data_IF_898033059047
#
_entry.id   IF_898033059047
#
_cell.length_a   1.000
_cell.length_b   1.000
_cell.length_c   1.000
_cell.angle_alpha   90.00
_cell.angle_beta   90.00
_cell.angle_gamma   90.00
#
_symmetry.space_group_name_H-M   'P 1'
#
loop_
_entity.id
_entity.type
_entity.pdbx_description
1 polymer ?
#
# COMPACT_ATOMS: atom_id res chain seq x y z
N UNK A 1 4.12 -23.52 -10.27
CA UNK A 1 3.77 -23.46 -11.23
C UNK A 1 4.37 -22.32 -11.60
N UNK A 2 5.36 -21.98 -12.42
CA UNK A 2 5.63 -20.72 -12.28
C UNK A 2 5.03 -20.15 -13.57
N UNK A 3 4.66 -18.86 -13.38
CA UNK A 3 3.41 -18.24 -14.15
C UNK A 3 4.16 -17.85 -15.79
N UNK A 4 3.04 -18.11 -16.44
CA UNK A 4 3.73 -17.67 -18.23
C UNK A 4 3.76 -16.32 -18.12
N UNK A 5 3.29 -14.96 -17.19
CA UNK A 5 3.42 -13.60 -16.80
C UNK A 5 4.53 -13.72 -16.12
N UNK A 6 5.13 -12.02 -16.51
CA UNK A 6 6.40 -11.37 -15.40
C UNK A 6 5.73 -10.71 -14.68
N UNK A 7 6.11 -11.14 -13.36
CA UNK A 7 5.72 -10.19 -12.22
C UNK A 7 5.55 -9.07 -11.63
N UNK A 8 4.93 -8.52 -11.73
CA UNK A 8 4.50 -7.17 -11.04
C UNK A 8 4.48 -6.93 -9.94
N UNK A 9 5.47 -6.44 -8.87
CA UNK A 9 5.31 -6.09 -7.60
C UNK A 9 5.15 -4.40 -7.33
N UNK A 10 3.75 -4.56 -6.84
CA UNK A 10 2.99 -2.90 -6.69
C UNK A 10 3.26 -3.06 -5.10
N UNK A 11 4.07 -1.19 -4.96
CA UNK A 11 3.93 -1.46 -3.15
C UNK A 11 3.19 0.07 -2.76
N UNK A 12 1.97 -0.57 -2.22
CA UNK A 12 1.14 0.75 -1.43
C UNK A 12 -0.36 0.60 -2.26
N UNK A 13 -1.60 1.00 -1.40
CA UNK A 13 -2.39 0.95 -2.20
C UNK A 13 -3.34 2.14 -2.28
N UNK A 14 -2.70 3.25 -2.07
CA UNK A 14 -3.14 4.65 -2.19
C UNK A 14 -3.54 4.49 -3.94
N UNK A 15 -3.83 5.65 -4.09
CA UNK A 15 -4.04 6.18 -6.10
C UNK A 15 -3.59 6.07 -6.70
N UNK A 16 -2.32 5.86 -6.41
CA UNK A 16 -1.05 5.38 -7.39
C UNK A 16 -1.21 4.04 -7.65
N UNK A 17 -1.11 3.24 -7.14
CA UNK A 17 -1.44 1.19 -6.62
C UNK A 17 -2.88 1.26 -7.04
N UNK A 18 -4.13 1.46 -6.73
CA UNK A 18 -4.91 1.48 -7.12
C UNK A 18 -5.61 1.84 -8.77
N UNK A 19 -5.08 2.77 -8.81
CA UNK A 19 -5.66 3.00 -10.55
C UNK A 19 -4.84 2.05 -11.21
N UNK A 20 -3.65 1.84 -11.23
CA UNK A 20 -2.61 0.95 -11.99
C UNK A 20 -2.86 -0.17 -12.02
N UNK A 21 -3.42 -0.85 -10.92
CA UNK A 21 -3.82 -2.09 -10.60
C UNK A 21 -5.31 -2.60 -10.98
N UNK A 22 -5.93 -1.33 -11.09
CA UNK A 22 -7.05 -1.65 -12.13
C UNK A 22 -7.57 -1.22 -13.40
N UNK A 23 -6.88 -0.21 -14.03
CA UNK A 23 -6.46 -0.55 -15.69
C UNK A 23 -5.52 -0.79 -16.16
N UNK A 24 -4.48 -1.28 -15.64
CA UNK A 24 -3.05 -2.55 -16.06
C UNK A 24 -3.96 -2.95 -17.29
N UNK A 25 -3.49 -2.87 -18.28
CA UNK A 25 -3.90 -4.15 -19.95
C UNK A 25 -3.13 -4.84 -20.27
N UNK A 26 -1.74 -5.11 -19.18
CA UNK A 26 -1.45 -5.72 -19.54
C UNK A 26 -1.41 -7.80 -18.75
N UNK A 27 -0.93 -8.30 -19.52
CA UNK A 27 -0.75 -9.40 -18.43
C UNK A 27 0.47 -9.92 -17.70
N UNK A 28 -0.08 -9.55 -16.54
CA UNK A 28 1.41 -9.59 -15.26
C UNK A 28 1.20 -10.02 -14.16
N UNK A 29 1.50 -10.78 -13.86
CA UNK A 29 1.08 -11.43 -12.47
C UNK A 29 1.43 -10.22 -11.11
N UNK A 30 0.37 -9.94 -10.52
CA UNK A 30 0.32 -8.84 -9.52
C UNK A 30 0.19 -9.38 -8.36
N UNK A 31 1.52 -8.66 -7.57
CA UNK A 31 1.26 -8.53 -6.20
C UNK A 31 1.71 -7.18 -5.41
N UNK A 32 0.12 -7.02 -4.53
CA UNK A 32 0.41 -5.81 -4.04
C UNK A 32 0.69 -6.31 -2.46
N UNK A 33 1.95 -5.12 -1.87
CA UNK A 33 2.70 -5.11 -0.86
C UNK A 33 1.95 -3.96 0.21
N UNK A 34 1.45 -4.05 1.18
CA UNK A 34 0.68 -2.46 1.93
C UNK A 34 0.17 -3.25 3.12
N UNK A 35 0.61 -2.47 4.00
CA UNK A 35 -0.14 -2.65 5.75
C UNK A 35 -1.41 -2.46 5.41
N UNK A 36 -1.98 -1.49 4.40
CA UNK A 36 -3.21 -1.52 4.24
C UNK A 36 -4.18 -2.29 3.21
N UNK A 37 -5.29 -2.44 3.32
CA UNK A 37 -6.07 -3.63 2.30
C UNK A 37 -6.95 -3.02 1.59
N UNK A 38 -6.98 -1.70 1.56
CA UNK A 38 -8.24 -0.82 1.09
C UNK A 38 -6.98 0.49 0.48
N UNK A 39 -8.18 1.10 -0.54
CA UNK A 39 -7.88 2.16 -0.98
C UNK A 39 -8.34 3.34 0.03
N UNK A 40 -8.17 4.47 0.07
CA UNK A 40 -8.79 5.32 0.90
C UNK A 40 -8.66 6.89 -0.11
N UNK A 41 -10.03 6.97 -0.27
CA UNK A 41 -10.18 8.65 -0.76
C UNK A 41 -10.09 10.06 -0.22
N UNK A 42 -8.94 10.34 -0.06
CA UNK A 42 -8.05 11.09 0.61
C UNK A 42 -9.14 12.78 0.40
N UNK A 43 -9.37 13.02 -0.66
CA UNK A 43 -10.09 14.41 -0.52
C UNK A 43 -11.13 14.31 0.24
N UNK A 44 -12.02 13.28 0.27
CA UNK A 44 -13.49 13.19 1.29
C UNK A 44 -12.45 12.83 2.94
N UNK A 45 -11.62 12.76 3.33
CA UNK A 45 -11.28 12.74 4.51
C UNK A 45 -11.48 13.41 5.55
N UNK A 46 -11.65 14.84 5.22
CA UNK A 46 -12.17 16.03 6.57
C UNK A 46 -13.58 15.81 6.49
N UNK A 47 -14.69 15.25 5.35
CA UNK A 47 -15.85 15.28 5.71
C UNK A 47 -16.13 14.18 6.27
N UNK A 48 -15.55 13.14 6.29
CA UNK A 48 -15.42 11.75 7.47
C UNK A 48 -15.63 12.22 8.96
N UNK A 49 -13.99 13.07 8.89
CA UNK A 49 -13.84 13.41 10.41
C UNK A 49 -15.26 14.36 11.05
N UNK A 50 -15.98 15.16 10.46
CA UNK A 50 -17.10 15.48 10.93
C UNK A 50 -18.47 15.07 10.57
N UNK A 51 -18.32 13.66 9.98
CA UNK A 51 -19.79 12.72 10.25
C UNK A 51 -20.33 13.19 8.83
N UNK A 52 -20.45 14.48 8.40
CA UNK A 52 -20.83 14.31 6.96
C UNK A 52 -21.17 13.03 5.85
N UNK A 53 -20.41 12.01 6.15
CA UNK A 53 -19.94 10.74 5.70
C UNK A 53 -19.92 9.94 6.02
N UNK A 54 -19.81 8.60 6.21
CA UNK A 54 -19.30 7.56 6.51
C UNK A 54 -17.81 7.11 6.28
N UNK A 55 -17.06 6.64 7.14
CA UNK A 55 -15.72 6.12 6.18
C UNK A 55 -15.63 5.03 5.91
N UNK A 56 -16.82 3.89 6.02
CA UNK A 56 -17.10 3.28 4.40
C UNK A 56 -17.20 3.77 3.37
N UNK A 57 -17.79 4.59 3.02
CA UNK A 57 -18.58 5.22 1.60
C UNK A 57 -16.82 5.99 0.75
N UNK A 58 -15.92 6.16 1.64
CA UNK A 58 -14.45 6.32 0.93
C UNK A 58 -13.53 5.56 1.19
N UNK A 59 -13.57 4.47 1.51
CA UNK A 59 -12.56 3.37 0.95
C UNK A 59 -13.26 2.16 -0.18
N UNK A 60 -12.64 1.67 -0.70
CA UNK A 60 -12.31 0.48 -1.93
C UNK A 60 -11.43 -0.94 -1.08
N UNK A 61 -11.93 -1.87 -1.08
CA UNK A 61 -11.13 -3.03 -0.73
C UNK A 61 -10.21 -3.04 -1.99
N UNK A 62 -8.68 -3.85 -1.94
CA UNK A 62 -7.77 -3.59 -3.08
C UNK A 62 -8.13 -4.84 -4.07
N UNK A 63 -8.92 -6.17 -3.24
CA UNK A 63 -9.36 -7.18 -4.05
C UNK A 63 -10.08 -6.99 -5.11
N UNK A 64 -11.15 -5.37 -5.28
CA UNK A 64 -11.93 -4.92 -6.33
C UNK A 64 -11.69 -4.50 -7.36
N UNK A 65 -10.08 -4.34 -7.07
CA UNK A 65 -9.38 -3.57 -8.35
C UNK A 65 -9.35 -4.58 -9.18
N UNK A 66 -9.05 -5.56 -9.65
CA UNK A 66 -8.73 -6.72 -10.21
C UNK A 66 -8.79 -8.00 -9.34
N UNK A 67 -9.49 -8.88 -10.44
CA UNK A 67 -9.38 -10.65 -10.05
C UNK A 67 -7.90 -10.86 -10.13
N UNK A 68 -7.67 -11.75 -9.42
CA UNK A 68 -6.82 -12.99 -9.36
C UNK A 68 -5.40 -11.62 -9.36
N UNK A 69 -5.59 -10.76 -8.06
CA UNK A 69 -4.71 -10.26 -7.24
C UNK A 69 -3.57 -11.23 -6.29
N UNK A 70 -2.30 -11.14 -6.06
CA UNK A 70 -2.06 -11.69 -4.67
C UNK A 70 -1.77 -10.23 -4.11
N UNK A 71 -2.16 -9.90 -2.91
CA UNK A 71 -1.61 -9.46 -1.75
C UNK A 71 -1.14 -9.74 0.01
N UNK A 72 -0.11 -9.11 0.11
CA UNK A 72 0.95 -9.23 1.04
C UNK A 72 0.54 -8.11 2.08
N UNK A 73 -0.42 -8.56 3.05
CA UNK A 73 -0.78 -7.53 4.25
C UNK A 73 0.85 -7.46 5.05
N UNK A 74 1.79 -6.42 4.60
CA UNK A 74 3.13 -6.31 5.10
C UNK A 74 3.71 -5.12 4.67
N UNK A 75 4.28 -4.62 5.70
CA UNK A 75 5.29 -3.09 5.34
C UNK A 75 6.85 -4.02 4.32
N UNK A 76 6.82 -2.88 3.56
CA UNK A 76 8.02 -3.32 2.71
C UNK A 76 8.83 -2.23 3.07
N UNK A 77 10.17 -2.61 3.86
CA UNK A 77 11.23 -2.07 4.83
C UNK A 77 12.33 -1.82 4.08
N UNK A 78 12.99 -2.69 3.07
CA UNK A 78 13.82 -2.47 2.20
C UNK A 78 14.16 -3.02 0.57
N UNK A 79 15.01 -2.84 -0.08
CA UNK A 79 14.94 -3.21 -1.83
C UNK A 79 16.44 -3.73 -1.91
N UNK A 80 16.32 -4.93 -1.85
CA UNK A 80 17.61 -5.63 -2.88
C UNK A 80 17.75 -5.53 -4.30
N UNK A 81 17.95 -4.46 -4.59
CA UNK A 81 17.63 -3.61 -6.51
C UNK A 81 18.73 -4.90 -7.12
N UNK A 82 19.84 -5.17 -6.46
CA UNK A 82 20.91 -6.82 -7.23
C UNK A 82 20.04 -7.79 -7.71
N UNK A 83 19.32 -8.23 -6.65
CA UNK A 83 18.78 -9.59 -6.47
C UNK A 83 17.30 -9.49 -7.06
N UNK A 84 16.46 -8.29 -7.23
CA UNK A 84 15.23 -7.96 -7.29
C UNK A 84 14.52 -8.26 -6.33
N UNK A 85 14.77 -8.26 -5.00
CA UNK A 85 13.69 -8.72 -3.95
C UNK A 85 13.44 -6.99 -2.94
N UNK A 86 12.23 -7.21 -3.01
CA UNK A 86 11.77 -6.73 -1.91
C UNK A 86 11.55 -7.35 -0.39
N UNK A 87 12.54 -6.47 0.16
CA UNK A 87 12.22 -7.55 2.11
C UNK A 87 11.07 -6.71 2.69
N UNK A 88 10.12 -7.57 3.51
CA UNK A 88 8.93 -7.35 3.89
C UNK A 88 8.74 -8.10 4.93
N UNK A 89 8.56 -7.24 5.90
CA UNK A 89 7.68 -7.29 7.22
C UNK A 89 6.14 -7.39 7.50
N UNK A 90 5.44 -8.55 7.71
CA UNK A 90 4.50 -9.19 7.81
C UNK A 90 3.67 -8.57 8.91
N UNK A 91 2.18 -7.58 9.14
CA UNK A 91 1.41 -6.22 9.14
C UNK A 91 1.00 -6.92 10.50
N UNK A 92 0.79 -8.30 10.56
CA UNK A 92 0.42 -9.12 11.59
C UNK A 92 1.31 -9.74 12.96
N UNK A 93 2.09 -10.87 11.77
CA UNK A 93 3.27 -11.43 13.08
C UNK A 93 4.41 -10.57 12.94
N UNK A 94 4.64 -9.91 12.26
CA UNK A 94 6.44 -9.29 12.16
C UNK A 94 7.29 -10.40 11.47
N UNK A 95 6.77 -10.95 10.85
CA UNK A 95 7.62 -12.06 9.89
C UNK A 95 8.74 -11.61 9.13
N UNK A 96 9.84 -11.48 8.63
CA UNK A 96 10.36 -11.09 7.30
C UNK A 96 10.12 -12.38 6.38
N UNK A 97 10.10 -11.47 5.36
CA UNK A 97 10.26 -12.52 4.23
C UNK A 97 10.16 -11.84 2.85
N UNK A 98 11.29 -12.11 1.79
CA UNK A 98 11.76 -11.84 0.48
C UNK A 98 10.40 -11.93 -0.51
N UNK A 99 10.02 -11.23 -1.09
CA UNK A 99 9.21 -10.82 -2.75
C UNK A 99 10.18 -10.62 -3.97
N UNK A 100 10.55 -11.22 -4.37
CA UNK A 100 11.43 -11.56 -5.94
C UNK A 100 9.74 -10.52 -7.13
N UNK A 101 10.74 -10.08 -7.89
CA UNK A 101 9.86 -9.40 -8.90
C UNK A 101 10.92 -9.04 -10.46
N UNK A 102 9.82 -8.83 -11.11
CA UNK A 102 10.42 -8.93 -12.91
C UNK A 102 10.22 -6.96 -12.51
N UNK A 103 9.43 -6.54 -12.46
CA UNK A 103 8.90 -5.10 -12.69
C UNK A 103 8.21 -4.64 -11.16
N UNK A 104 9.16 -3.61 -10.42
CA UNK A 104 8.38 -2.73 -9.40
C UNK A 104 8.18 -1.70 -9.07
N UNK A 105 6.95 -1.35 -8.93
CA UNK A 105 6.40 0.26 -9.05
C UNK A 105 6.06 0.86 -7.38
N UNK A 106 6.74 1.41 -7.04
CA UNK A 106 6.67 2.34 -5.72
C UNK A 106 5.48 3.37 -6.02
N UNK A 107 4.21 2.87 -4.88
CA UNK A 107 3.61 4.09 -4.85
C UNK A 107 3.12 4.25 -3.52
N UNK A 108 3.85 3.64 -2.41
CA UNK A 108 3.26 3.85 -1.11
C UNK A 108 3.28 5.40 -0.44
N UNK A 109 3.66 7.12 -1.38
CA UNK A 109 2.58 7.58 -0.97
C UNK A 109 4.07 8.29 0.36
N UNK A 110 3.84 9.30 0.84
CA UNK A 110 4.50 10.18 1.60
C UNK A 110 3.63 9.88 2.95
N UNK A 111 5.13 10.12 3.81
CA UNK A 111 4.22 10.30 5.58
C UNK A 111 4.41 11.77 5.93
N UNK A 112 3.91 12.46 6.99
CA UNK A 112 3.52 14.08 7.66
C UNK A 112 4.67 14.09 8.27
N UNK A 113 5.14 15.27 7.68
CA UNK A 113 6.50 15.82 8.18
C UNK A 113 6.31 16.83 9.08
N UNK A 114 6.67 16.50 10.75
CA UNK A 114 6.20 16.85 11.51
C UNK A 114 7.26 18.11 12.30
N UNK A 115 8.94 18.38 11.11
CA UNK A 115 9.22 19.39 11.56
C UNK A 115 9.76 19.67 12.73
N UNK A 116 10.24 18.65 13.34
CA UNK A 116 10.66 18.12 14.55
C UNK A 116 10.45 19.35 15.29
N UNK A 117 9.50 20.11 15.57
CA UNK A 117 8.57 20.94 16.88
C UNK A 117 8.38 19.47 17.97
N UNK A 118 8.82 19.53 19.06
CA UNK A 118 8.91 19.67 20.57
C UNK A 118 7.39 18.73 20.76
N UNK A 119 6.26 19.92 20.13
CA UNK A 119 4.58 19.45 20.40
C UNK A 119 4.01 18.55 19.90
N UNK A 120 4.18 18.19 18.85
CA UNK A 120 3.71 17.26 17.75
C UNK A 120 3.66 15.97 18.46
N UNK A 121 4.43 15.28 19.10
CA UNK A 121 4.68 13.86 19.80
C UNK A 121 3.38 14.06 21.14
N UNK A 122 3.69 15.38 21.75
CA UNK A 122 3.40 15.61 23.25
C UNK A 122 1.72 15.18 23.25
N UNK A 123 0.70 15.71 22.09
CA UNK A 123 -0.69 15.37 22.13
C UNK A 123 -1.03 13.47 22.00
N UNK A 124 -0.19 12.78 21.81
CA UNK A 124 -0.39 11.55 22.11
C UNK A 124 -1.05 10.90 21.16
N UNK A 125 -1.28 11.45 20.11
CA UNK A 125 -1.73 10.89 18.35
C UNK A 125 -0.50 11.34 17.40
N UNK A 126 0.05 10.16 16.98
CA UNK A 126 1.37 10.12 16.23
C UNK A 126 0.02 10.60 14.46
N UNK A 127 0.49 11.76 14.54
CA UNK A 127 -0.05 12.22 13.57
C UNK A 127 -0.51 11.53 11.94
N UNK A 128 0.85 10.68 11.82
CA UNK A 128 1.16 9.57 10.90
C UNK A 128 -0.09 8.45 10.95
N UNK A 129 -0.55 8.55 12.28
CA UNK A 129 -2.05 7.73 12.08
C UNK A 129 -3.56 7.78 11.49
N UNK A 130 -3.66 8.93 11.37
CA UNK A 130 -4.64 9.44 10.11
C UNK A 130 -4.74 9.30 8.81
#
# INVERSE_FOLDING_TARGET
>A
MLGTHPQLVVLGTGFGAFNLVKYLKAAYDITVISPRNHFLFTPLLPSTTVGTIEFRSIIEPIRYARKNIRFYHAFAKDLLIAERKVVCTGAADGHEFYVEYDVLVIAVGAENNTFDWIKARLFGRDISQF
#
